data_IF_693346099811
#
_entry.id   IF_693346099811
#
_cell.length_a   1.000
_cell.length_b   1.000
_cell.length_c   1.000
_cell.angle_alpha   90.00
_cell.angle_beta   90.00
_cell.angle_gamma   90.00
#
_symmetry.space_group_name_H-M   'P 1'
#
loop_
_entity.id
_entity.type
_entity.pdbx_description
1 polymer ?
#
# COMPACT_ATOMS: atom_id res chain seq x y z
N UNK A 1 -13.11 0.04 24.53
CA UNK A 1 -12.96 1.51 25.53
C UNK A 1 -12.03 2.32 24.77
N UNK A 2 -12.22 3.40 24.96
CA UNK A 2 -11.43 4.33 24.22
C UNK A 2 -11.51 5.85 25.43
N UNK A 3 -10.17 6.31 24.69
CA UNK A 3 -9.52 7.62 25.37
C UNK A 3 -10.69 8.96 25.63
N UNK A 4 -11.03 9.48 26.51
CA UNK A 4 -11.73 10.95 27.07
C UNK A 4 -10.85 11.88 26.58
N UNK A 5 -9.50 12.13 27.12
CA UNK A 5 -8.74 13.75 27.63
C UNK A 5 -7.68 13.30 25.95
N UNK A 6 -7.54 12.49 25.06
CA UNK A 6 -6.55 12.40 24.20
C UNK A 6 -6.81 12.03 23.01
N UNK A 7 -7.23 12.46 21.59
CA UNK A 7 -7.53 11.89 20.49
C UNK A 7 -6.85 10.36 20.27
N UNK A 8 -8.14 9.60 20.43
CA UNK A 8 -7.64 7.84 19.40
C UNK A 8 -7.45 8.63 17.64
N UNK A 9 -6.54 8.18 17.60
CA UNK A 9 -6.55 7.93 15.97
C UNK A 9 -5.74 6.59 15.82
N UNK A 10 -6.68 5.50 14.06
CA UNK A 10 -5.65 4.49 13.81
C UNK A 10 -4.79 5.05 12.98
N UNK A 11 -3.86 3.70 13.60
CA UNK A 11 -2.88 3.09 12.73
C UNK A 11 -2.77 3.54 11.15
N UNK A 12 -2.01 3.73 10.55
CA UNK A 12 -1.95 3.63 8.81
C UNK A 12 -2.23 2.13 8.79
N UNK A 13 -3.11 1.42 8.11
CA UNK A 13 -3.25 0.09 7.71
C UNK A 13 -3.57 0.22 6.06
N UNK A 14 -3.95 -1.14 5.76
CA UNK A 14 -4.53 -1.48 4.63
C UNK A 14 -3.47 -0.91 3.10
N UNK A 15 -2.13 -0.98 3.49
CA UNK A 15 -1.59 -0.62 2.76
C UNK A 15 -0.62 -2.09 2.28
N UNK A 16 -0.42 -2.11 0.73
CA UNK A 16 0.65 -2.37 0.22
C UNK A 16 2.04 -2.52 0.15
N UNK A 17 2.45 -3.51 0.81
CA UNK A 17 4.27 -3.31 1.19
C UNK A 17 5.01 -3.97 0.47
N UNK A 18 6.34 -3.54 0.11
CA UNK A 18 7.44 -4.54 -0.50
C UNK A 18 7.57 -5.88 0.72
N UNK A 19 7.85 -6.82 -0.14
CA UNK A 19 8.26 -8.60 0.49
C UNK A 19 9.17 -8.29 1.52
N UNK A 20 10.25 -7.51 0.82
CA UNK A 20 11.54 -7.64 1.62
C UNK A 20 11.08 -6.68 2.85
N UNK A 21 10.57 -6.44 3.43
CA UNK A 21 10.00 -5.80 5.05
C UNK A 21 10.19 -6.83 6.11
N UNK A 22 9.67 -7.74 5.52
CA UNK A 22 9.13 -9.09 6.26
C UNK A 22 9.94 -9.40 7.42
N UNK A 23 11.67 -9.43 6.92
CA UNK A 23 12.38 -9.93 8.44
C UNK A 23 12.76 -8.31 9.11
N UNK A 24 12.60 -7.35 8.40
CA UNK A 24 12.76 -5.97 9.22
C UNK A 24 11.70 -5.90 9.49
N UNK A 25 10.58 -5.92 9.87
CA UNK A 25 9.27 -6.00 10.04
C UNK A 25 9.33 -5.18 11.31
N UNK A 26 9.93 -5.13 12.14
CA UNK A 26 9.96 -4.75 13.63
C UNK A 26 10.43 -2.90 13.41
N UNK A 27 11.54 -3.01 12.45
CA UNK A 27 12.11 -1.48 11.77
C UNK A 27 11.01 -0.92 11.24
N UNK A 28 10.46 -1.29 10.29
CA UNK A 28 9.29 -0.68 9.63
C UNK A 28 8.00 0.13 10.36
N UNK A 29 7.78 -0.90 11.34
CA UNK A 29 6.28 -0.31 12.52
C UNK A 29 7.01 0.86 13.20
N UNK A 30 8.30 0.32 13.84
CA UNK A 30 9.16 2.10 14.50
C UNK A 30 8.90 2.91 13.57
N UNK A 31 9.53 2.69 12.82
CA UNK A 31 9.77 4.19 11.72
C UNK A 31 8.55 4.66 11.25
N UNK A 32 7.51 3.78 10.75
CA UNK A 32 5.71 3.91 10.76
C UNK A 32 5.07 4.92 11.74
N UNK A 33 5.19 4.21 12.93
CA UNK A 33 4.95 4.57 14.59
C UNK A 33 5.05 6.09 14.61
N UNK A 34 6.65 6.68 14.01
CA UNK A 34 6.94 7.51 14.35
C UNK A 34 6.46 8.42 13.66
N UNK A 35 6.63 8.24 12.60
CA UNK A 35 6.43 9.34 11.28
C UNK A 35 4.49 9.72 11.35
N UNK A 36 3.42 8.47 11.63
CA UNK A 36 2.45 8.69 12.25
C UNK A 36 2.59 9.57 13.17
N UNK A 37 2.97 9.56 14.28
CA UNK A 37 3.11 10.38 15.95
C UNK A 37 3.90 11.59 15.43
N UNK A 38 4.48 11.79 14.73
CA UNK A 38 4.91 13.48 14.32
C UNK A 38 3.57 14.01 13.61
N UNK A 39 2.76 13.26 12.97
CA UNK A 39 2.52 13.95 11.76
C UNK A 39 0.76 14.51 12.54
N UNK A 40 0.02 13.39 13.81
CA UNK A 40 -0.52 13.25 14.26
C UNK A 40 -0.66 14.60 15.63
N UNK A 41 0.76 15.03 15.33
CA UNK A 41 0.94 16.30 16.67
C UNK A 41 1.61 16.16 17.81
N UNK A 42 2.33 14.53 17.76
CA UNK A 42 2.74 14.41 19.09
C UNK A 42 1.85 13.84 20.88
N UNK A 43 0.60 14.08 20.47
CA UNK A 43 -0.40 14.19 21.67
C UNK A 43 -1.32 12.88 21.45
N UNK A 44 -1.65 11.97 20.24
CA UNK A 44 -2.34 11.26 20.06
C UNK A 44 -2.20 9.63 20.39
N UNK A 45 -3.19 9.35 20.72
CA UNK A 45 -3.19 7.96 21.23
C UNK A 45 -3.70 7.16 20.36
N UNK A 46 -3.15 6.06 19.59
CA UNK A 46 -2.57 5.03 18.31
C UNK A 46 -3.86 3.63 19.06
N UNK A 47 -4.98 3.77 17.92
CA UNK A 47 -5.86 2.41 17.84
C UNK A 47 -5.06 1.40 17.18
N UNK A 48 -4.24 0.27 17.78
CA UNK A 48 -3.63 -0.97 16.63
C UNK A 48 -4.48 -2.25 16.33
N UNK A 49 -5.35 -2.03 17.40
CA UNK A 49 -6.50 -3.59 17.59
C UNK A 49 -7.43 -2.92 18.36
N UNK A 50 -8.83 -3.79 17.40
CA UNK A 50 -10.22 -3.52 18.33
C UNK A 50 -11.07 -4.09 17.67
N UNK A 51 -11.52 -5.61 18.58
CA UNK A 51 -11.99 -6.71 18.16
C UNK A 51 -12.55 -7.30 19.17
N UNK A 52 -13.59 -8.14 19.01
CA UNK A 52 -14.31 -9.69 19.76
C UNK A 52 -13.92 -10.58 20.13
N UNK A 53 -13.15 -10.69 21.17
CA UNK A 53 -12.73 -12.18 21.39
C UNK A 53 -13.29 -12.87 22.24
N UNK A 54 -13.75 -14.31 21.91
CA UNK A 54 -14.50 -15.30 22.87
C UNK A 54 -13.20 -16.20 23.66
N UNK A 55 -13.20 -16.25 24.82
CA UNK A 55 -12.13 -17.10 25.77
C UNK A 55 -12.36 -18.45 25.52
N UNK A 56 -13.58 -19.06 24.94
CA UNK A 56 -13.99 -20.24 24.92
C UNK A 56 -13.36 -20.76 23.44
N UNK A 57 -13.42 -19.95 22.45
CA UNK A 57 -13.10 -20.36 21.39
C UNK A 57 -12.43 -19.39 20.41
N UNK A 58 -11.16 -20.22 19.72
CA UNK A 58 -10.67 -18.50 19.32
C UNK A 58 -11.18 -18.66 17.77
N UNK A 59 -12.63 -17.68 17.87
CA UNK A 59 -13.36 -17.28 16.67
C UNK A 59 -12.83 -16.55 15.46
N UNK A 60 -11.89 -15.71 15.99
CA UNK A 60 -11.85 -14.14 15.27
C UNK A 60 -10.79 -13.88 15.28
N UNK A 61 -9.72 -14.54 14.69
CA UNK A 61 -8.32 -13.66 14.59
C UNK A 61 -8.28 -13.98 13.05
N UNK A 62 -9.29 -14.17 12.03
CA UNK A 62 -9.03 -14.68 10.49
C UNK A 62 -8.95 -12.69 9.90
N UNK A 63 -7.40 -12.54 9.03
CA UNK A 63 -6.69 -13.32 9.46
C UNK A 63 -5.16 -13.52 10.58
N UNK A 64 -5.65 -14.31 11.09
CA UNK A 64 -4.80 -15.08 12.26
C UNK A 64 -3.27 -14.71 12.06
N UNK A 65 -2.49 -13.57 12.83
CA UNK A 65 -1.12 -13.59 12.78
C UNK A 65 -0.68 -13.91 13.53
N UNK A 66 -0.79 -14.81 14.43
CA UNK A 66 -0.46 -15.33 15.45
C UNK A 66 -1.28 -16.40 16.09
N UNK A 67 -0.88 -16.95 17.53
CA UNK A 67 -1.91 -17.87 18.39
C UNK A 67 -2.78 -16.57 18.90
N UNK A 68 -4.31 -17.03 18.58
CA UNK A 68 -5.05 -16.47 19.34
C UNK A 68 -4.68 -16.31 20.82
N UNK A 69 -5.39 -15.12 21.91
CA UNK A 69 -5.06 -15.47 23.24
C UNK A 69 -5.99 -16.37 24.06
N UNK A 70 -5.37 -17.25 24.70
CA UNK A 70 -5.80 -18.29 25.49
C UNK A 70 -6.65 -17.65 26.76
N UNK A 71 -7.44 -18.29 27.59
CA UNK A 71 -7.95 -17.31 28.20
C UNK A 71 -6.96 -17.34 29.52
N UNK A 72 -5.60 -17.71 29.63
CA UNK A 72 -4.62 -17.08 30.91
C UNK A 72 -3.91 -16.06 29.99
N UNK A 73 -3.78 -15.40 28.88
CA UNK A 73 -3.40 -14.34 28.08
C UNK A 73 -4.04 -13.16 28.80
N UNK A 74 -5.54 -13.56 28.43
CA UNK A 74 -7.27 -12.61 28.81
C UNK A 74 -6.62 -12.18 30.75
N UNK A 75 -6.76 -13.15 31.09
CA UNK A 75 -6.42 -12.97 33.30
C UNK A 75 -5.15 -12.66 33.16
N UNK A 76 -4.26 -12.15 32.87
CA UNK A 76 -3.05 -11.58 32.72
C UNK A 76 -3.61 -10.27 32.08
N UNK A 77 -3.42 -10.47 31.25
CA UNK A 77 -4.24 -8.60 30.62
C UNK A 77 -5.43 -8.06 31.62
N UNK A 78 -5.40 -8.37 32.75
CA UNK A 78 -6.27 -7.95 33.50
C UNK A 78 -7.91 -8.55 33.52
N UNK A 79 -7.93 -8.97 33.05
CA UNK A 79 -9.62 -10.01 32.45
C UNK A 79 -9.80 -11.17 33.41
N UNK A 80 -9.61 -11.08 35.24
CA UNK A 80 -9.35 -11.52 36.21
C UNK A 80 -10.66 -12.29 36.41
N UNK A 81 -12.32 -11.51 35.52
CA UNK A 81 -13.21 -11.61 36.35
C UNK A 81 -13.84 -12.60 34.73
N UNK A 82 -13.33 -13.14 33.80
CA UNK A 82 -13.70 -14.30 33.06
C UNK A 82 -13.92 -15.80 33.41
N UNK A 83 -12.82 -15.94 34.95
CA UNK A 83 -12.99 -17.17 35.36
C UNK A 83 -14.18 -17.61 35.71
N UNK A 84 -14.93 -17.01 36.36
CA UNK A 84 -16.35 -17.15 36.95
C UNK A 84 -17.51 -17.35 35.96
N UNK A 85 -17.21 -16.18 34.71
CA UNK A 85 -18.29 -16.83 33.66
C UNK A 85 -17.15 -16.43 32.20
N UNK A 86 -17.08 -18.00 32.15
CA UNK A 86 -16.43 -18.48 30.73
C UNK A 86 -17.48 -17.76 29.54
N UNK A 87 -18.51 -17.77 30.04
CA UNK A 87 -19.40 -17.30 28.47
C UNK A 87 -19.41 -15.39 28.30
N UNK A 88 -19.04 -15.19 29.02
CA UNK A 88 -18.41 -13.55 28.89
C UNK A 88 -17.74 -13.32 27.84
N UNK A 89 -18.24 -12.52 26.60
CA UNK A 89 -17.83 -11.96 25.46
C UNK A 89 -16.89 -10.71 26.28
N UNK A 90 -15.98 -10.97 25.57
CA UNK A 90 -14.61 -9.96 25.57
C UNK A 90 -14.70 -9.12 24.54
N UNK A 91 -14.55 -7.39 24.60
CA UNK A 91 -13.89 -6.55 23.62
C UNK A 91 -12.26 -5.80 23.61
N UNK A 92 -11.53 -6.60 23.01
CA UNK A 92 -10.25 -6.46 23.08
C UNK A 92 -9.77 -4.75 22.11
N UNK A 93 -9.27 -3.89 23.08
CA UNK A 93 -8.24 -2.36 22.54
C UNK A 93 -7.37 -2.36 22.89
N UNK A 94 -6.37 -2.72 21.96
CA UNK A 94 -4.51 -2.31 21.93
C UNK A 94 -4.82 -0.95 21.46
N UNK A 95 -4.12 -0.20 22.59
CA UNK A 95 -3.71 0.95 22.53
C UNK A 95 -1.87 1.29 22.51
N UNK A 96 -1.44 2.42 21.96
CA UNK A 96 -0.10 2.60 21.75
C UNK A 96 0.13 3.94 21.53
N UNK A 97 1.03 4.07 23.14
CA UNK A 97 1.34 6.13 23.28
C UNK A 97 2.70 5.97 23.85
N UNK A 98 2.72 7.16 23.23
CA UNK A 98 4.05 7.80 23.59
C UNK A 98 4.54 8.68 24.11
N UNK A 99 4.41 8.34 25.86
CA UNK A 99 4.22 9.14 26.65
C UNK A 99 5.75 10.17 26.70
N UNK A 100 5.90 11.51 26.85
CA UNK A 100 6.22 12.89 27.60
C UNK A 100 5.48 13.59 27.95
N UNK A 101 6.69 14.13 28.84
CA UNK A 101 5.67 15.62 29.42
C UNK A 101 5.49 16.38 28.89
N UNK A 102 5.66 17.17 28.11
CA UNK A 102 5.42 18.19 27.05
C UNK A 102 4.32 18.14 26.23
N UNK A 103 3.59 16.61 26.27
CA UNK A 103 2.85 16.40 25.14
C UNK A 103 1.72 15.59 25.69
N UNK A 104 1.68 14.91 27.12
CA UNK A 104 1.07 13.91 27.92
C UNK A 104 1.17 14.57 28.90
N UNK A 105 0.37 15.43 29.44
CA UNK A 105 1.04 16.22 30.68
C UNK A 105 0.03 15.50 32.18
N UNK A 106 -0.90 14.66 31.44
CA UNK A 106 -1.99 14.05 32.10
C UNK A 106 -1.84 12.31 32.18
N UNK A 107 -2.60 11.86 33.31
CA UNK A 107 -2.89 10.36 33.04
C UNK A 107 -3.80 9.98 32.07
N UNK A 108 -4.25 8.73 31.16
CA UNK A 108 -4.97 8.42 30.37
C UNK A 108 -6.44 8.13 31.29
N UNK A 109 -7.23 8.90 30.69
CA UNK A 109 -8.51 8.67 31.48
C UNK A 109 -9.39 7.76 30.30
N UNK A 110 -10.40 6.66 30.65
CA UNK A 110 -10.94 5.79 29.16
C UNK A 110 -12.65 6.08 30.20
N UNK A 111 -13.20 5.43 28.97
CA UNK A 111 -14.40 5.44 28.53
C UNK A 111 -14.85 4.25 28.11
N UNK A 112 -16.07 3.79 28.67
CA UNK A 112 -16.69 2.32 27.99
C UNK A 112 -17.65 3.11 26.43
N UNK A 113 -16.72 2.56 25.40
CA UNK A 113 -17.62 3.33 24.47
C UNK A 113 -18.71 2.54 23.57
N UNK A 114 -19.63 3.26 23.34
CA UNK A 114 -20.75 2.32 22.21
C UNK A 114 -20.02 2.17 20.74
N UNK A 115 -18.73 2.32 20.41
CA UNK A 115 -18.42 1.57 19.05
C UNK A 115 -18.22 0.40 19.00
N UNK A 116 -18.24 -0.37 18.48
CA UNK A 116 -18.06 -1.40 18.27
C UNK A 116 -17.53 -2.36 17.31
N UNK A 117 -17.12 -0.89 16.30
CA UNK A 117 -16.19 -0.70 15.23
C UNK A 117 -15.04 -2.35 15.37
N UNK A 118 -15.45 -3.42 14.47
CA UNK A 118 -13.58 -3.82 14.13
C UNK A 118 -12.66 -2.83 13.48
N UNK A 119 -11.71 -3.37 14.12
CA UNK A 119 -10.19 -2.86 13.60
C UNK A 119 -9.09 -3.56 13.83
N UNK A 120 -8.10 -3.20 12.53
CA UNK A 120 -6.83 -4.29 12.71
C UNK A 120 -6.01 -3.31 11.87
N UNK A 121 -4.44 -3.01 12.38
CA UNK A 121 -3.13 -2.17 11.64
C UNK A 121 -2.80 -4.01 10.78
N UNK A 122 -3.09 -3.87 9.74
CA UNK A 122 -2.36 -4.63 8.60
C UNK A 122 -1.81 -4.17 7.77
N UNK A 123 -0.63 -4.89 6.95
CA UNK A 123 0.44 -4.53 5.77
C UNK A 123 -0.12 -5.68 4.95
N UNK A 124 -0.10 -5.74 3.45
CA UNK A 124 -0.57 -6.13 2.70
C UNK A 124 0.96 -6.62 1.73
N UNK A 125 1.31 -7.75 2.10
CA UNK A 125 2.29 -8.82 0.95
C UNK A 125 2.07 -9.52 0.01
N UNK A 126 2.26 -9.10 -1.22
CA UNK A 126 1.74 -9.93 -2.23
C UNK A 126 3.22 -10.42 -3.07
N UNK A 127 2.85 -12.02 -3.36
CA UNK A 127 3.76 -12.83 -3.14
C UNK A 127 3.32 -12.80 -5.16
N UNK A 128 4.35 -13.16 -5.89
CA UNK A 128 4.89 -13.64 -7.41
C UNK A 128 4.58 -14.89 -7.10
N UNK A 129 3.84 -15.40 -7.94
CA UNK A 129 3.54 -17.06 -8.03
C UNK A 129 5.33 -17.77 -8.11
N UNK A 130 5.18 -19.08 -7.23
CA UNK A 130 6.70 -19.65 -7.51
C UNK A 130 6.43 -20.60 -8.60
N UNK A 131 7.49 -20.62 -9.28
CA UNK A 131 7.96 -21.85 -10.67
C UNK A 131 7.07 -21.25 -11.70
N UNK A 132 6.45 -20.20 -12.05
CA UNK A 132 6.08 -19.75 -12.72
C UNK A 132 6.38 -19.51 -14.81
N UNK A 133 6.07 -20.23 -15.50
CA UNK A 133 6.81 -19.67 -17.09
C UNK A 133 6.51 -18.38 -17.33
N UNK A 134 6.88 -17.35 -17.40
CA UNK A 134 6.05 -16.00 -17.62
C UNK A 134 6.38 -15.87 -19.50
N UNK A 135 6.40 -17.04 -20.20
CA UNK A 135 6.94 -16.89 -21.43
C UNK A 135 5.68 -16.72 -22.51
N UNK A 136 4.52 -17.18 -21.95
CA UNK A 136 3.30 -16.93 -22.33
C UNK A 136 3.14 -15.30 -22.40
N UNK A 137 2.07 -15.14 -23.37
CA UNK A 137 1.51 -13.23 -23.51
C UNK A 137 0.79 -12.88 -22.17
N UNK A 138 0.59 -14.03 -21.28
CA UNK A 138 -0.21 -13.49 -20.16
C UNK A 138 0.81 -13.17 -19.07
N UNK A 139 2.10 -14.27 -19.20
CA UNK A 139 2.73 -13.91 -18.15
C UNK A 139 3.64 -12.91 -18.36
N UNK A 140 4.28 -12.29 -19.81
CA UNK A 140 4.39 -10.99 -20.15
C UNK A 140 3.80 -9.20 -19.74
N UNK A 141 2.65 -9.71 -19.75
CA UNK A 141 1.25 -8.52 -19.40
C UNK A 141 1.17 -8.82 -17.74
N UNK A 142 1.36 -9.65 -17.17
CA UNK A 142 1.64 -9.87 -15.84
C UNK A 142 3.21 -9.67 -15.16
N UNK A 143 3.86 -9.72 -15.76
CA UNK A 143 5.39 -9.25 -15.47
C UNK A 143 5.32 -7.69 -15.61
N UNK A 144 4.80 -6.97 -16.57
CA UNK A 144 4.81 -5.15 -16.71
C UNK A 144 3.99 -4.83 -15.57
N UNK A 145 2.86 -5.24 -15.29
CA UNK A 145 2.19 -4.88 -14.24
C UNK A 145 2.69 -5.27 -12.92
N UNK A 146 3.57 -6.41 -12.75
CA UNK A 146 4.47 -6.72 -11.50
C UNK A 146 5.49 -5.49 -10.96
N UNK A 147 5.84 -4.65 -12.14
CA UNK A 147 6.94 -4.07 -11.96
C UNK A 147 6.29 -2.61 -11.30
N UNK A 148 5.26 -2.03 -12.12
CA UNK A 148 4.16 -0.99 -12.04
C UNK A 148 3.77 -1.40 -10.11
N UNK A 149 3.15 -2.58 -10.23
CA UNK A 149 2.83 -2.48 -8.62
C UNK A 149 3.68 -2.78 -7.80
N UNK A 150 5.12 -2.98 -7.88
CA UNK A 150 6.20 -2.94 -7.10
C UNK A 150 7.14 -1.35 -7.10
N UNK A 151 6.54 -0.72 -7.95
CA UNK A 151 6.38 0.88 -7.48
C UNK A 151 6.07 1.26 -6.80
N UNK A 152 4.26 1.30 -6.96
CA UNK A 152 4.09 1.57 -5.82
C UNK A 152 3.89 0.80 -4.78
N UNK A 153 4.32 -0.18 -4.29
CA UNK A 153 4.71 -0.88 -3.26
C UNK A 153 5.83 0.12 -2.14
N UNK A 154 6.60 0.64 -2.96
CA UNK A 154 7.63 1.21 -2.85
C UNK A 154 7.68 2.46 -2.22
N UNK A 155 6.83 3.21 -2.94
CA UNK A 155 5.94 4.76 -2.81
C UNK A 155 5.27 4.52 -1.57
N UNK A 156 4.37 2.92 -1.69
CA UNK A 156 3.76 3.74 -0.03
C UNK A 156 4.58 3.13 1.13
N UNK A 157 5.80 2.12 1.01
CA UNK A 157 6.90 1.99 2.15
C UNK A 157 7.40 3.55 2.31
N UNK A 158 7.53 4.33 1.28
CA UNK A 158 8.09 5.98 1.76
C UNK A 158 7.00 6.60 1.83
N UNK A 159 6.01 6.62 1.79
CA UNK A 159 4.74 7.53 2.20
C UNK A 159 4.52 7.16 4.06
N UNK A 160 5.12 5.75 3.96
CA UNK A 160 4.36 5.34 5.66
C UNK A 160 6.13 5.44 6.60
N UNK A 161 6.97 5.07 6.39
CA UNK A 161 8.14 5.61 7.34
C UNK A 161 9.10 6.46 6.65
N UNK A 162 9.38 6.99 5.54
CA UNK A 162 10.11 8.08 4.94
C UNK A 162 11.53 7.83 5.04
N UNK A 163 11.38 6.02 4.37
CA UNK A 163 12.83 5.46 4.28
C UNK A 163 12.87 6.20 2.70
N UNK A 164 14.52 5.83 2.90
CA UNK A 164 14.85 6.48 1.02
C UNK A 164 16.07 5.75 0.47
N UNK A 165 15.81 4.26 0.74
CA UNK A 165 17.11 3.37 0.58
C UNK A 165 16.54 3.36 -1.09
N UNK A 166 17.27 2.52 -1.72
CA UNK A 166 16.90 2.08 -2.99
C UNK A 166 16.18 0.58 -3.13
N UNK A 167 15.19 0.82 -3.89
CA UNK A 167 14.18 -0.45 -3.75
C UNK A 167 15.00 -1.25 -5.48
N UNK A 168 15.18 -0.53 -6.18
CA UNK A 168 15.71 -1.09 -7.90
C UNK A 168 15.68 -2.17 -7.66
N UNK A 169 16.92 -2.97 -7.10
CA UNK A 169 16.52 -4.60 -7.38
C UNK A 169 15.29 -5.24 -7.40
N UNK A 170 14.44 -5.04 -5.92
CA UNK A 170 13.28 -5.13 -5.73
C UNK A 170 12.24 -4.97 -6.94
N UNK A 171 12.57 -4.08 -7.07
CA UNK A 171 11.25 -3.29 -8.73
C UNK A 171 11.84 -4.40 -9.60
N UNK A 172 13.10 -4.30 -9.67
CA UNK A 172 13.46 -5.02 -11.26
C UNK A 172 14.09 -6.21 -11.21
N UNK A 173 13.45 -7.24 -10.52
CA UNK A 173 14.15 -8.58 -9.72
C UNK A 173 13.65 -9.46 -11.71
N UNK A 174 12.56 -9.31 -12.06
CA UNK A 174 11.89 -9.65 -13.14
C UNK A 174 11.88 -9.17 -14.34
N UNK A 175 12.63 -8.50 -14.72
CA UNK A 175 12.59 -7.34 -15.70
C UNK A 175 13.49 -7.92 -17.12
N UNK A 176 14.91 -8.91 -16.44
CA UNK A 176 14.91 -9.39 -17.60
C UNK A 176 14.27 -10.31 -18.01
N UNK A 177 13.10 -10.61 -17.69
CA UNK A 177 12.01 -11.80 -18.04
C UNK A 177 11.39 -11.58 -19.28
N UNK A 178 10.67 -10.08 -18.97
CA UNK A 178 10.17 -9.08 -20.28
C UNK A 178 10.74 -9.16 -21.39
N UNK A 179 9.74 -10.05 -22.38
CA UNK A 179 10.32 -9.92 -23.92
C UNK A 179 10.70 -8.50 -24.38
N UNK A 180 11.81 -8.01 -24.63
CA UNK A 180 12.25 -6.80 -25.17
C UNK A 180 10.90 -6.54 -26.69
N UNK A 181 10.40 -6.00 -26.48
CA UNK A 181 9.39 -5.33 -27.63
C UNK A 181 10.64 -5.22 -28.68
N UNK A 182 10.04 -6.23 -29.93
CA UNK A 182 10.47 -6.20 -31.21
C UNK A 182 9.80 -4.51 -31.45
N UNK A 183 10.99 -3.90 -31.33
CA UNK A 183 10.51 -2.20 -32.38
C UNK A 183 10.40 -2.96 -33.44
N UNK A 184 9.12 -3.34 -33.52
CA UNK A 184 8.54 -3.22 -35.49
C UNK A 184 8.32 -1.12 -35.89
N UNK A 185 9.46 -1.00 -35.91
CA UNK A 185 9.32 0.07 -37.00
C UNK A 185 7.90 0.04 -38.01
N UNK A 186 6.87 0.57 -38.11
CA UNK A 186 6.07 0.74 -39.01
C UNK A 186 7.20 0.98 -40.39
N UNK A 187 7.04 -0.22 -41.42
CA UNK A 187 7.54 -0.02 -42.64
C UNK A 187 6.50 1.09 -43.32
N UNK A 188 6.89 2.14 -43.41
CA UNK A 188 5.86 3.74 -43.81
C UNK A 188 6.03 3.50 -45.24
N UNK A 189 5.33 2.47 -46.15
CA UNK A 189 6.00 2.61 -47.46
C UNK A 189 5.19 3.80 -48.49
N UNK A 190 5.63 5.24 -48.37
CA UNK A 190 6.01 5.88 -48.97
C UNK A 190 5.20 6.00 -50.78
N UNK A 191 4.22 6.50 -51.05
CA UNK A 191 3.82 6.37 -52.12
C UNK A 191 4.82 7.25 -53.20
N UNK A 192 4.86 6.66 -54.64
CA UNK A 192 5.89 7.13 -55.56
C UNK A 192 5.41 8.21 -55.89
N UNK A 193 6.59 9.44 -56.13
CA UNK A 193 6.14 10.73 -56.54
C UNK A 193 4.92 10.44 -57.97
N UNK A 194 4.32 11.19 -58.10
CA UNK A 194 4.05 11.24 -60.09
C UNK A 194 5.03 11.88 -61.31
N UNK A 195 5.03 11.42 -62.09
CA UNK A 195 6.36 11.13 -62.73
C UNK A 195 5.74 12.84 -63.64
N UNK A 196 7.28 13.93 -62.85
CA UNK A 196 7.15 15.33 -62.83
C UNK A 196 6.76 16.45 -61.98
N UNK A 197 6.78 15.34 -60.50
CA UNK A 197 6.64 16.59 -59.60
C UNK A 197 7.32 16.55 -58.08
N UNK A 198 8.68 16.49 -58.90
CA UNK A 198 9.71 16.14 -57.70
C UNK A 198 9.45 16.67 -56.31
N UNK A 199 9.88 18.31 -57.04
CA UNK A 199 9.70 19.15 -54.89
C UNK A 199 8.88 19.42 -55.17
N UNK A 200 7.49 19.93 -55.65
CA UNK A 200 6.44 20.25 -54.94
C UNK A 200 5.73 18.93 -54.32
N UNK A 201 6.04 17.92 -54.90
CA UNK A 201 5.59 16.48 -53.72
C UNK A 201 6.20 16.34 -52.53
N UNK A 202 7.03 16.48 -52.22
CA UNK A 202 8.21 16.90 -51.26
C UNK A 202 7.80 17.90 -49.82
N UNK A 203 7.27 18.36 -50.39
CA UNK A 203 7.13 19.80 -49.67
C UNK A 203 5.62 19.66 -49.34
N UNK A 204 4.87 19.27 -49.93
CA UNK A 204 3.38 19.36 -49.69
C UNK A 204 3.49 17.72 -48.73
N UNK A 205 4.10 16.84 -48.73
CA UNK A 205 4.12 15.80 -47.65
C UNK A 205 4.64 16.45 -46.77
N UNK A 206 6.09 17.36 -46.67
CA UNK A 206 6.35 17.59 -45.28
C UNK A 206 5.26 18.68 -44.66
N UNK A 207 4.69 19.28 -45.21
CA UNK A 207 3.40 20.40 -44.53
C UNK A 207 2.63 19.56 -44.25
N UNK A 208 1.75 18.56 -44.77
CA UNK A 208 0.86 17.45 -43.87
C UNK A 208 1.22 16.23 -42.76
N UNK A 209 2.34 16.27 -42.69
CA UNK A 209 2.91 15.43 -41.57
C UNK A 209 3.57 16.52 -40.25
N UNK A 210 3.64 17.69 -40.65
CA UNK A 210 3.96 18.97 -39.44
C UNK A 210 2.59 19.13 -39.24
N UNK A 211 1.24 19.12 -39.67
CA UNK A 211 0.07 19.35 -40.00
C UNK A 211 -0.59 18.67 -38.67
N UNK A 212 -0.48 17.07 -39.32
CA UNK A 212 -1.24 15.79 -38.29
C UNK A 212 -0.15 16.26 -36.84
N UNK A 213 0.79 16.40 -36.75
CA UNK A 213 1.88 16.11 -35.44
C UNK A 213 1.58 17.37 -34.91
N UNK A 214 0.85 18.80 -34.77
CA UNK A 214 0.57 19.70 -34.31
C UNK A 214 -1.27 19.08 -33.94
N UNK A 215 -1.74 18.87 -34.80
CA UNK A 215 -3.07 18.39 -34.28
C UNK A 215 -2.85 17.01 -33.38
N UNK A 216 -1.89 16.26 -33.36
CA UNK A 216 -2.29 15.35 -32.12
C UNK A 216 -1.75 16.10 -31.21
N UNK A 217 -0.70 16.74 -31.27
CA UNK A 217 0.40 17.22 -29.65
C UNK A 217 -1.28 18.03 -29.07
N UNK A 218 -2.20 19.02 -29.87
CA UNK A 218 -3.19 19.89 -29.39
C UNK A 218 -4.49 18.56 -28.87
N UNK A 219 -5.10 17.55 -29.89
CA UNK A 219 -5.70 16.63 -28.97
C UNK A 219 -4.95 15.84 -28.02
N UNK A 220 -3.68 15.65 -27.61
CA UNK A 220 -3.12 14.83 -26.18
C UNK A 220 -3.05 16.03 -25.31
N UNK A 221 -2.96 17.27 -25.46
CA UNK A 221 -3.27 18.21 -24.59
C UNK A 221 -4.63 18.78 -24.35
N UNK A 222 -5.66 18.25 -24.77
CA UNK A 222 -7.18 18.26 -24.79
C UNK A 222 -7.44 17.31 -23.74
N UNK A 223 -6.92 16.33 -24.03
CA UNK A 223 -7.23 14.64 -23.39
C UNK A 223 -6.34 14.87 -21.58
N UNK A 224 -5.90 15.53 -21.29
CA UNK A 224 -5.47 15.93 -20.36
C UNK A 224 -5.96 16.92 -19.62
N UNK A 225 -6.37 17.95 -19.84
CA UNK A 225 -7.62 19.16 -19.51
C UNK A 225 -8.93 19.38 -19.18
N UNK A 226 -9.43 17.48 -19.64
CA UNK A 226 -10.73 17.34 -19.34
C UNK A 226 -10.61 16.74 -17.27
N UNK A 227 -11.38 16.98 -16.75
CA UNK A 227 -11.57 16.93 -15.09
C UNK A 227 -12.14 15.29 -15.38
#
# INVERSE_FOLDING_TARGET
VECTNYRTVQIPTDRNVPTFIQPKFGEFYKDLFDKSYIQEGENAVFLEYAWNLSPTWPVKCDPCNGPPPVNQDLVDAGCDWIQNDRQSQVFFTRLHVRYSRDYFPQDLQFQVTPNKSQFQGRYVMTHPPRNADYSCDAGQDYLQELENRRKKEVDELRALTGWKESATSYIYEYSNQIRSEKNETPIIVWPSAPKGWGLAFIVLVAMSAVGISVWLGLELQRAKLKP
#
